data_IF_662107759413
#
_entry.id   IF_662107759413
#
_cell.length_a   1.000
_cell.length_b   1.000
_cell.length_c   1.000
_cell.angle_alpha   90.00
_cell.angle_beta   90.00
_cell.angle_gamma   90.00
#
_symmetry.space_group_name_H-M   'P 1'
#
loop_
_entity.id
_entity.type
_entity.pdbx_description
1 polymer ?
#
# COMPACT_ATOMS: atom_id res chain seq x y z
N UNK A 1 -11.06 -17.12 -44.00
CA UNK A 1 -9.78 -17.40 -42.82
C UNK A 1 -9.41 -16.37 -42.37
N UNK A 2 -7.79 -15.96 -43.50
CA UNK A 2 -6.60 -15.56 -43.45
C UNK A 2 -7.03 -13.76 -43.05
N UNK A 3 -7.87 -13.66 -44.04
CA UNK A 3 -8.76 -11.86 -43.67
C UNK A 3 -8.99 -11.52 -42.35
N UNK A 4 -9.71 -13.11 -41.54
CA UNK A 4 -10.14 -12.88 -40.36
C UNK A 4 -9.17 -13.06 -39.25
N UNK A 5 -8.00 -13.69 -39.47
CA UNK A 5 -6.85 -13.83 -38.59
C UNK A 5 -6.15 -12.21 -38.45
N UNK A 6 -6.15 -11.66 -39.52
CA UNK A 6 -5.88 -10.01 -39.66
C UNK A 6 -5.89 -8.93 -38.61
N UNK A 7 -7.68 -9.37 -38.02
CA UNK A 7 -8.63 -8.48 -37.24
C UNK A 7 -8.02 -8.96 -35.82
N UNK A 8 -7.08 -9.78 -35.61
CA UNK A 8 -7.04 -10.27 -34.22
C UNK A 8 -5.45 -10.45 -34.22
N UNK A 9 -4.67 -9.93 -34.85
CA UNK A 9 -3.17 -10.24 -34.92
C UNK A 9 -2.57 -9.03 -34.32
N UNK A 10 -1.73 -9.41 -32.96
CA UNK A 10 -1.41 -8.53 -31.91
C UNK A 10 0.32 -8.61 -31.70
N UNK A 11 0.99 -7.91 -31.62
CA UNK A 11 2.50 -7.19 -31.19
C UNK A 11 3.06 -8.67 -30.40
N UNK A 12 4.16 -9.53 -30.39
CA UNK A 12 4.54 -10.28 -29.38
C UNK A 12 5.40 -9.36 -28.37
N UNK A 13 5.55 -9.81 -27.09
CA UNK A 13 5.95 -8.91 -26.19
C UNK A 13 7.35 -9.09 -25.94
N UNK A 14 8.01 -10.30 -25.76
CA UNK A 14 9.87 -10.20 -25.96
C UNK A 14 10.07 -9.17 -26.55
N UNK A 15 11.54 -8.91 -26.61
CA UNK A 15 12.49 -7.77 -26.92
C UNK A 15 11.86 -6.26 -26.89
N UNK A 16 10.31 -5.84 -26.45
CA UNK A 16 9.93 -4.76 -25.78
C UNK A 16 10.47 -4.15 -24.32
N UNK A 17 9.99 -3.01 -24.32
CA UNK A 17 10.26 -1.84 -23.28
C UNK A 17 8.88 -2.13 -22.42
N UNK A 18 9.06 -2.44 -21.20
CA UNK A 18 8.00 -2.39 -20.36
C UNK A 18 8.16 -1.25 -19.35
N UNK A 19 7.49 -0.18 -18.79
CA UNK A 19 7.44 1.08 -18.42
C UNK A 19 6.70 0.61 -17.28
N UNK A 20 7.46 0.60 -15.81
CA UNK A 20 6.93 0.11 -14.44
C UNK A 20 6.74 1.62 -13.85
N UNK A 21 5.53 2.22 -13.68
CA UNK A 21 5.06 3.52 -12.85
C UNK A 21 4.83 2.66 -11.06
N UNK A 22 6.07 3.60 -10.46
CA UNK A 22 5.90 2.91 -9.13
C UNK A 22 6.07 1.66 -8.96
N UNK A 23 7.46 1.05 -8.14
CA UNK A 23 7.98 0.08 -7.67
C UNK A 23 7.81 -0.63 -5.98
N UNK A 24 6.48 -0.18 -5.33
CA UNK A 24 6.47 -1.10 -4.56
C UNK A 24 6.19 -2.32 -4.14
N UNK A 25 5.34 -3.05 -3.31
CA UNK A 25 5.32 -4.06 -3.40
C UNK A 25 4.81 -4.95 -4.90
N UNK A 26 3.66 -4.67 -5.48
CA UNK A 26 3.56 -5.10 -6.57
C UNK A 26 3.89 -4.69 -7.56
N UNK A 27 4.71 -3.17 -7.96
CA UNK A 27 5.26 -2.74 -9.40
C UNK A 27 6.44 -3.63 -9.36
N UNK A 28 7.19 -3.99 -8.44
CA UNK A 28 8.41 -4.50 -7.99
C UNK A 28 8.32 -5.87 -8.49
N UNK A 29 7.41 -6.63 -8.17
CA UNK A 29 7.11 -8.08 -8.96
C UNK A 29 6.50 -8.42 -10.16
N UNK A 30 6.16 -7.11 -10.49
CA UNK A 30 5.62 -7.19 -12.26
C UNK A 30 6.96 -6.88 -13.11
N UNK A 31 8.13 -5.98 -12.49
CA UNK A 31 8.92 -5.50 -13.14
C UNK A 31 9.83 -6.62 -13.00
N UNK A 32 9.98 -7.59 -12.16
CA UNK A 32 10.60 -9.03 -12.16
C UNK A 32 10.50 -10.06 -13.22
N UNK A 33 8.69 -10.11 -13.45
CA UNK A 33 7.91 -11.17 -14.62
C UNK A 33 8.82 -10.48 -15.31
N UNK A 34 8.35 -9.52 -15.68
CA UNK A 34 8.67 -8.76 -17.01
C UNK A 34 9.86 -9.15 -18.03
N UNK A 35 11.00 -8.99 -17.05
CA UNK A 35 12.16 -9.70 -17.39
C UNK A 35 12.58 -10.96 -17.56
N UNK A 36 12.17 -11.91 -16.56
CA UNK A 36 11.74 -13.14 -17.44
C UNK A 36 10.87 -13.45 -18.72
N UNK A 37 10.07 -12.58 -18.92
CA UNK A 37 9.54 -12.73 -20.22
C UNK A 37 9.97 -11.81 -21.49
N UNK A 38 11.58 -11.98 -21.20
CA UNK A 38 12.25 -11.12 -22.36
C UNK A 38 11.69 -9.98 -22.76
N UNK A 39 11.27 -9.26 -21.62
CA UNK A 39 11.43 -7.36 -21.62
C UNK A 39 11.87 -6.77 -21.36
N UNK A 40 12.54 -5.70 -22.06
CA UNK A 40 13.45 -4.53 -21.06
C UNK A 40 12.49 -4.09 -20.62
N UNK A 41 12.98 -3.50 -19.03
CA UNK A 41 12.00 -3.03 -17.96
C UNK A 41 12.57 -1.69 -17.44
N UNK A 42 12.05 -0.53 -17.82
CA UNK A 42 12.00 1.07 -17.02
C UNK A 42 11.12 1.12 -15.73
N UNK A 43 11.82 1.47 -14.92
CA UNK A 43 10.95 2.33 -13.82
C UNK A 43 10.99 3.46 -13.22
N UNK A 44 10.11 3.76 -12.87
CA UNK A 44 9.70 5.20 -12.50
C UNK A 44 8.88 4.71 -10.64
N UNK A 45 10.12 5.65 -9.75
CA UNK A 45 9.43 5.65 -8.42
C UNK A 45 10.38 7.15 -7.80
N UNK A 46 9.18 8.14 -7.18
CA UNK A 46 10.04 8.85 -7.28
C UNK A 46 9.93 9.23 -5.23
N UNK A 47 9.82 7.83 -4.71
CA UNK A 47 8.94 7.44 -3.05
C UNK A 47 10.14 6.30 -3.15
N UNK A 48 10.78 5.90 -4.19
CA UNK A 48 11.41 4.37 -3.55
C UNK A 48 12.17 4.34 -2.10
N UNK A 49 11.33 3.48 -1.80
CA UNK A 49 12.08 3.01 -0.09
C UNK A 49 13.38 2.20 -0.14
N UNK A 50 14.17 2.07 0.66
CA UNK A 50 15.02 1.42 0.71
C UNK A 50 14.61 -0.37 0.83
N UNK A 51 13.72 -1.03 0.86
CA UNK A 51 13.14 -2.08 1.41
C UNK A 51 12.64 -2.67 -0.38
N UNK A 52 11.52 -1.35 -1.03
CA UNK A 52 11.76 -1.30 -2.03
C UNK A 52 12.37 -1.46 -3.50
N UNK A 53 13.59 -0.87 -3.15
CA UNK A 53 15.02 -1.01 -3.72
C UNK A 53 15.71 -2.24 -3.77
N UNK A 54 15.57 -2.99 -2.41
CA UNK A 54 15.97 -4.74 -2.87
C UNK A 54 14.89 -5.42 -3.04
N UNK A 55 13.65 -5.26 -3.34
CA UNK A 55 12.97 -6.38 -4.26
C UNK A 55 12.90 -6.07 -5.94
N UNK A 56 13.44 -4.89 -6.28
CA UNK A 56 13.51 -4.70 -7.59
C UNK A 56 14.63 -5.73 -8.14
N UNK A 57 14.71 -6.11 -9.24
CA UNK A 57 16.14 -6.70 -10.05
C UNK A 57 16.92 -5.49 -10.41
N UNK A 58 18.51 -5.69 -10.28
CA UNK A 58 19.45 -4.56 -10.53
C UNK A 58 19.49 -4.89 -12.11
N UNK A 59 18.62 -5.54 -12.93
CA UNK A 59 18.54 -5.67 -14.33
C UNK A 59 17.28 -4.28 -14.76
N UNK A 60 16.59 -3.93 -14.26
CA UNK A 60 15.74 -2.83 -14.31
C UNK A 60 16.06 -1.50 -14.13
N UNK A 61 15.84 -0.81 -15.27
CA UNK A 61 16.32 0.55 -15.58
C UNK A 61 15.94 1.66 -14.98
N UNK A 62 16.58 2.14 -13.77
CA UNK A 62 15.61 3.22 -12.85
C UNK A 62 16.20 4.22 -13.94
N UNK A 63 15.20 5.26 -13.98
CA UNK A 63 14.50 6.95 -14.57
C UNK A 63 14.19 7.50 -13.23
N UNK A 64 14.27 8.47 -13.55
CA UNK A 64 14.82 9.84 -12.52
C UNK A 64 13.34 10.46 -13.14
N UNK A 65 13.14 11.02 -13.86
CA UNK A 65 11.79 11.33 -14.49
C UNK A 65 10.85 10.49 -15.36
N UNK A 66 9.59 11.01 -14.82
CA UNK A 66 8.85 9.83 -15.76
C UNK A 66 8.41 10.28 -17.73
N UNK A 67 8.93 11.48 -17.87
CA UNK A 67 8.75 12.03 -19.28
C UNK A 67 9.78 10.99 -19.70
N UNK A 68 11.20 10.08 -19.06
CA UNK A 68 12.33 9.22 -20.27
C UNK A 68 11.20 8.23 -20.17
N UNK A 69 10.68 7.82 -19.06
CA UNK A 69 9.94 6.42 -19.07
C UNK A 69 8.49 6.53 -20.24
N UNK A 70 7.89 7.52 -20.27
CA UNK A 70 6.71 7.30 -21.09
C UNK A 70 7.49 7.21 -22.41
N UNK A 71 8.38 8.08 -22.91
CA UNK A 71 8.95 8.20 -23.96
C UNK A 71 9.81 6.85 -24.97
N UNK A 72 9.93 5.68 -23.77
CA UNK A 72 10.82 4.68 -24.39
C UNK A 72 9.62 3.48 -23.76
N UNK A 73 8.78 3.58 -23.47
CA UNK A 73 8.28 2.31 -23.33
C UNK A 73 7.16 1.81 -24.46
N UNK A 74 7.26 0.62 -24.42
CA UNK A 74 6.00 0.00 -25.53
C UNK A 74 4.94 -0.64 -24.62
N UNK A 75 5.05 -0.93 -23.73
CA UNK A 75 3.87 -0.71 -22.61
C UNK A 75 4.53 -0.21 -21.02
N UNK A 76 2.88 0.39 -20.65
CA UNK A 76 3.05 0.88 -19.22
C UNK A 76 2.00 0.62 -18.59
N UNK A 77 2.84 0.38 -17.49
CA UNK A 77 2.30 -0.14 -16.11
C UNK A 77 2.08 0.24 -14.91
N UNK A 78 0.73 1.05 -14.31
CA UNK A 78 0.47 1.33 -13.22
C UNK A 78 0.26 0.94 -11.67
N UNK A 79 1.40 1.19 -10.76
CA UNK A 79 1.07 0.54 -9.42
C UNK A 79 1.71 1.44 -8.28
N UNK A 80 0.70 2.45 -8.44
CA UNK A 80 1.01 3.85 -7.81
C UNK A 80 -0.48 3.93 -7.15
N UNK A 81 -0.29 4.74 -5.21
CA UNK A 81 -1.59 5.17 -4.99
C UNK A 81 -2.45 6.44 -5.61
N UNK A 82 -3.68 6.43 -5.01
CA UNK A 82 -4.30 7.66 -5.61
C UNK A 82 -4.09 8.88 -4.63
N UNK A 83 -3.32 9.95 -4.77
CA UNK A 83 -3.09 10.95 -4.14
C UNK A 83 -3.74 12.30 -5.03
N UNK A 84 -3.59 13.34 -4.73
CA UNK A 84 -3.50 14.51 -5.62
C UNK A 84 -2.33 15.16 -6.33
N UNK A 85 -1.35 14.22 -6.30
CA UNK A 85 -0.05 14.51 -7.10
C UNK A 85 -1.01 13.24 -8.92
N UNK A 86 -0.94 12.33 -7.62
CA UNK A 86 -1.44 10.90 -8.96
C UNK A 86 -2.19 10.81 -9.81
N UNK A 87 -3.49 12.02 -9.02
CA UNK A 87 -4.72 11.70 -9.97
C UNK A 87 -4.23 12.74 -11.50
N UNK A 88 -5.31 11.93 -12.54
CA UNK A 88 -5.25 12.30 -13.93
C UNK A 88 -3.28 12.59 -14.13
N UNK A 89 -2.67 11.40 -13.48
CA UNK A 89 -1.16 11.60 -14.23
C UNK A 89 -0.55 11.28 -15.36
N UNK A 90 -1.83 10.21 -16.00
CA UNK A 90 -1.89 9.63 -17.09
C UNK A 90 -3.06 10.75 -17.85
N UNK A 91 -2.70 12.09 -18.14
CA UNK A 91 -3.40 13.07 -19.18
C UNK A 91 -2.99 13.23 -20.71
N UNK A 92 -3.29 13.88 -21.07
CA UNK A 92 -2.96 14.21 -23.06
C UNK A 92 -1.63 14.37 -23.13
N UNK A 93 -0.93 15.36 -22.19
CA UNK A 93 0.14 15.66 -22.35
C UNK A 93 1.35 14.58 -22.08
N UNK A 94 0.89 13.38 -21.17
CA UNK A 94 1.63 12.24 -20.78
C UNK A 94 1.49 11.40 -21.60
N UNK A 95 -0.26 11.05 -22.70
CA UNK A 95 0.39 10.33 -23.34
C UNK A 95 0.64 11.04 -24.90
N UNK A 96 1.27 12.30 -25.05
CA UNK A 96 1.70 12.40 -26.28
C UNK A 96 2.77 12.37 -26.54
N UNK A 97 3.61 12.21 -25.07
CA UNK A 97 5.21 11.71 -25.11
C UNK A 97 5.39 10.28 -25.15
N UNK A 98 4.32 9.77 -25.09
CA UNK A 98 4.58 7.88 -25.39
C UNK A 98 4.69 7.74 -26.74
N UNK A 99 5.56 6.57 -26.79
CA UNK A 99 5.27 5.76 -28.77
C UNK A 99 3.85 6.06 -28.88
N UNK A 100 3.85 6.08 -30.07
CA UNK A 100 2.89 5.65 -31.03
C UNK A 100 2.70 4.01 -30.78
N UNK A 101 1.12 3.59 -30.60
CA UNK A 101 0.58 2.39 -30.29
C UNK A 101 1.29 1.41 -28.73
N UNK A 102 1.32 2.28 -27.86
CA UNK A 102 1.36 2.41 -26.68
C UNK A 102 0.46 1.47 -26.16
N UNK A 103 0.69 0.75 -24.97
CA UNK A 103 -0.45 -0.40 -24.53
C UNK A 103 -0.61 0.15 -22.85
N UNK A 104 -1.21 0.68 -22.17
CA UNK A 104 -1.31 0.55 -21.07
C UNK A 104 -2.06 -0.16 -20.04
N UNK A 105 -1.78 -0.36 -19.18
CA UNK A 105 -2.32 -1.64 -17.69
C UNK A 105 -2.31 -0.82 -16.36
N UNK A 106 -3.63 -0.79 -16.32
CA UNK A 106 -4.03 0.56 -14.88
C UNK A 106 -4.88 -0.94 -13.90
N UNK A 107 -4.02 -1.59 -13.08
CA UNK A 107 -4.70 -2.22 -12.00
C UNK A 107 -4.42 -1.60 -10.82
N UNK A 108 -4.35 -0.51 -10.89
CA UNK A 108 -3.79 0.78 -9.31
C UNK A 108 -4.99 1.43 -9.05
N UNK A 109 -5.45 2.44 -10.01
CA UNK A 109 -6.19 3.34 -9.39
C UNK A 109 -7.35 3.94 -10.49
N UNK A 110 -8.25 4.05 -11.12
CA UNK A 110 -9.16 4.53 -11.72
C UNK A 110 -8.40 5.52 -12.37
N UNK A 111 -8.40 6.87 -10.99
CA UNK A 111 -8.42 8.31 -11.40
C UNK A 111 -6.88 8.45 -11.49
N UNK A 112 -6.32 7.72 -11.65
CA UNK A 112 -4.70 7.88 -12.18
C UNK A 112 -4.56 8.34 -13.35
N UNK A 113 -5.31 7.52 -14.40
CA UNK A 113 -5.88 7.97 -15.43
C UNK A 113 -7.15 8.83 -15.57
N UNK A 114 -6.38 9.88 -16.99
CA UNK A 114 -7.60 10.84 -17.32
C UNK A 114 -8.34 10.14 -18.11
N UNK A 115 -10.13 10.21 -18.26
CA UNK A 115 -10.72 8.92 -18.61
C UNK A 115 -10.81 9.31 -20.13
N UNK A 116 -11.30 10.85 -20.20
CA UNK A 116 -11.66 11.89 -21.76
C UNK A 116 -10.33 11.59 -22.36
N UNK A 117 -9.08 11.41 -21.70
CA UNK A 117 -7.77 11.77 -22.98
C UNK A 117 -7.61 10.22 -23.21
N UNK A 118 -7.62 9.13 -22.22
CA UNK A 118 -7.34 7.97 -22.52
C UNK A 118 -8.52 7.31 -24.07
N UNK A 119 -9.36 7.83 -23.92
CA UNK A 119 -10.57 7.52 -24.78
C UNK A 119 -10.11 8.06 -26.08
N UNK A 120 -10.12 9.27 -25.66
CA UNK A 120 -9.28 10.12 -27.35
C UNK A 120 -8.37 9.12 -27.75
N UNK A 121 -7.18 9.25 -26.97
CA UNK A 121 -6.14 8.54 -27.38
C UNK A 121 -6.30 7.28 -27.98
N UNK A 122 -6.97 6.97 -27.51
CA UNK A 122 -8.20 5.25 -28.64
C UNK A 122 -8.33 5.37 -29.23
N UNK A 123 -9.09 6.19 -29.49
CA UNK A 123 -10.08 6.94 -30.88
C UNK A 123 -8.65 7.42 -32.03
N UNK A 124 -7.95 8.07 -31.57
CA UNK A 124 -6.88 8.05 -32.49
C UNK A 124 -5.85 7.09 -32.92
N UNK A 125 -5.93 6.54 -32.16
CA UNK A 125 -5.10 5.06 -32.19
C UNK A 125 -3.37 5.82 -31.65
N UNK A 126 -3.35 6.45 -30.85
CA UNK A 126 -1.81 6.78 -30.03
C UNK A 126 -1.76 5.64 -28.99
N UNK A 127 -2.40 5.16 -28.23
CA UNK A 127 -2.84 4.13 -27.88
C UNK A 127 -3.65 3.21 -28.09
N UNK A 128 -2.67 2.01 -28.38
CA UNK A 128 -3.14 0.79 -28.99
C UNK A 128 -4.26 0.14 -27.71
N UNK A 129 -4.18 -0.10 -26.82
CA UNK A 129 -4.70 -0.61 -26.13
C UNK A 129 -5.19 -0.41 -24.67
N UNK A 130 -5.78 -0.56 -23.86
CA UNK A 130 -5.99 0.26 -22.39
C UNK A 130 -6.67 -1.06 -21.46
N UNK A 131 -6.22 -1.71 -20.76
CA UNK A 131 -6.14 -2.59 -20.12
C UNK A 131 -6.64 -2.01 -18.57
N UNK A 132 -7.70 -2.47 -17.96
CA UNK A 132 -8.14 -0.91 -16.39
C UNK A 132 -9.05 -2.15 -15.44
N UNK A 133 -8.44 -2.09 -14.86
CA UNK A 133 -9.67 -2.76 -13.45
C UNK A 133 -10.93 -2.12 -13.15
N UNK A 134 -11.16 -1.08 -13.85
CA UNK A 134 -12.25 0.23 -13.10
C UNK A 134 -13.09 0.18 -14.55
N UNK A 135 -14.42 -0.33 -14.56
CA UNK A 135 -14.93 -0.28 -15.36
C UNK A 135 -16.03 1.26 -15.37
N UNK A 136 -16.18 2.04 -16.26
CA UNK A 136 -16.92 3.22 -16.50
C UNK A 136 -18.12 2.87 -17.71
N UNK A 137 -19.46 3.96 -18.15
CA UNK A 137 -20.04 3.68 -18.95
C UNK A 137 -19.20 4.14 -20.14
N UNK A 138 -18.86 5.32 -20.17
CA UNK A 138 -17.92 5.89 -21.01
C UNK A 138 -17.00 4.57 -21.75
N UNK A 139 -15.70 4.44 -20.71
CA UNK A 139 -14.85 2.87 -20.58
C UNK A 139 -15.29 2.29 -21.99
N UNK A 140 -16.56 0.93 -21.26
CA UNK A 140 -17.23 0.47 -22.09
C UNK A 140 -17.77 0.83 -23.39
N UNK A 141 -17.92 2.12 -23.86
CA UNK A 141 -17.89 2.04 -24.95
C UNK A 141 -16.79 2.60 -25.85
N UNK A 142 -15.75 2.83 -25.16
CA UNK A 142 -14.88 3.08 -26.25
C UNK A 142 -13.81 1.57 -26.80
N UNK A 143 -13.29 2.42 -27.67
CA UNK A 143 -12.59 0.83 -28.75
C UNK A 143 -11.51 0.53 -28.00
N UNK A 144 -10.68 -0.54 -28.14
CA UNK A 144 -9.47 -1.51 -27.92
C UNK A 144 -8.98 -1.47 -26.28
N UNK A 145 -10.06 -1.73 -25.49
CA UNK A 145 -10.45 -1.17 -23.94
C UNK A 145 -10.76 -2.98 -23.47
N UNK A 146 -9.46 -3.20 -22.78
CA UNK A 146 -10.14 -4.40 -21.78
C UNK A 146 -10.46 -4.19 -20.13
N UNK A 147 -11.80 -4.41 -19.93
CA UNK A 147 -12.41 -4.10 -18.40
C UNK A 147 -12.45 -5.08 -18.00
N UNK A 148 -11.78 -5.56 -16.46
CA UNK A 148 -12.18 -5.97 -15.01
C UNK A 148 -12.76 -5.33 -14.40
N UNK A 149 -13.99 -5.80 -13.79
CA UNK A 149 -14.70 -5.47 -12.29
C UNK A 149 -13.92 -5.01 -11.22
N UNK A 150 -12.53 -4.85 -11.05
CA UNK A 150 -12.19 -4.10 -9.70
C UNK A 150 -11.62 -5.85 -9.09
N UNK A 151 -10.95 -6.64 -9.94
CA UNK A 151 -10.40 -7.95 -9.45
C UNK A 151 -9.37 -8.64 -9.84
N UNK A 152 -8.20 -7.43 -9.55
CA UNK A 152 -6.73 -7.14 -9.29
C UNK A 152 -6.08 -8.18 -8.18
N UNK A 153 -6.89 -7.99 -6.79
CA UNK A 153 -6.86 -8.96 -5.96
C UNK A 153 -7.56 -9.85 -5.40
N UNK A 154 -8.65 -10.18 -6.23
CA UNK A 154 -9.96 -11.13 -5.85
C UNK A 154 -9.52 -12.85 -6.20
N UNK A 155 -8.46 -13.09 -5.88
CA UNK A 155 -8.35 -14.16 -5.63
C UNK A 155 -8.10 -15.23 -4.61
N UNK A 156 -8.16 -16.60 -4.79
CA UNK A 156 -8.96 -17.53 -3.67
C UNK A 156 -7.77 -17.15 -2.65
N UNK A 157 -6.58 -17.58 -3.22
CA UNK A 157 -5.35 -17.71 -2.29
C UNK A 157 -4.98 -15.89 -1.39
N UNK A 158 -5.26 -15.29 -2.64
CA UNK A 158 -5.44 -13.49 -1.71
C UNK A 158 -6.51 -13.28 -0.75
N UNK A 159 -7.78 -14.14 -0.94
CA UNK A 159 -8.60 -14.05 0.60
C UNK A 159 -7.67 -14.72 1.83
N UNK A 160 -7.93 -15.91 1.40
CA UNK A 160 -7.17 -16.89 2.53
C UNK A 160 -6.06 -15.94 3.27
N UNK A 161 -5.18 -15.43 2.37
CA UNK A 161 -4.03 -14.45 3.14
C UNK A 161 -4.18 -13.52 3.88
N UNK A 162 -5.36 -12.76 3.27
CA UNK A 162 -6.21 -11.65 4.10
C UNK A 162 -6.75 -12.29 5.30
N UNK A 163 -7.34 -13.06 5.51
CA UNK A 163 -7.86 -13.78 6.33
C UNK A 163 -7.07 -13.95 7.57
N UNK A 164 -6.00 -14.80 7.09
CA UNK A 164 -4.94 -15.22 7.96
C UNK A 164 -4.23 -13.64 8.55
N UNK A 165 -3.83 -12.65 7.60
CA UNK A 165 -3.16 -11.76 8.23
C UNK A 165 -3.91 -11.47 9.18
N UNK A 166 -5.07 -11.05 8.88
CA UNK A 166 -6.28 -10.23 10.15
C UNK A 166 -6.36 -11.29 11.23
N UNK A 167 -6.18 -13.07 11.16
CA UNK A 167 -6.57 -13.12 12.25
C UNK A 167 -5.32 -13.16 13.23
N UNK A 168 -4.43 -13.19 12.41
CA UNK A 168 -2.61 -13.28 13.48
C UNK A 168 -2.39 -11.71 13.84
N UNK A 169 -3.06 -10.78 13.19
CA UNK A 169 -2.78 -9.86 13.94
C UNK A 169 -3.66 -9.23 15.05
N UNK A 170 -5.63 -9.76 14.93
CA UNK A 170 -6.38 -9.38 16.27
C UNK A 170 -5.40 -10.35 17.19
N UNK A 171 -4.78 -11.91 16.94
CA UNK A 171 -4.05 -12.84 17.77
C UNK A 171 -3.29 -11.97 18.47
N UNK A 172 -2.50 -11.51 17.91
CA UNK A 172 -1.27 -10.72 18.76
C UNK A 172 -1.56 -9.44 19.22
N UNK A 173 -2.50 -8.24 18.76
CA UNK A 173 -2.98 -7.40 19.22
C UNK A 173 -3.90 -7.90 21.07
N UNK A 174 -4.99 -9.23 20.44
CA UNK A 174 -5.50 -9.78 21.90
C UNK A 174 -4.65 -10.32 22.98
N UNK A 175 -3.40 -10.73 22.56
CA UNK A 175 -2.86 -11.40 24.00
C UNK A 175 -1.66 -10.79 24.10
N UNK A 176 -0.82 -10.05 23.53
CA UNK A 176 0.51 -9.13 23.46
C UNK A 176 0.19 -7.83 23.43
N UNK A 177 -0.65 -7.90 22.80
CA UNK A 177 -1.09 -5.60 22.88
C UNK A 177 -0.17 -4.82 22.03
N UNK A 178 0.53 -5.64 20.25
CA UNK A 178 1.05 -5.80 19.45
C UNK A 178 0.05 -5.27 18.16
N UNK A 179 0.47 -4.05 17.75
CA UNK A 179 -0.49 -3.46 16.55
C UNK A 179 0.25 -3.06 15.84
N UNK A 180 0.33 -3.84 14.26
CA UNK A 180 0.65 -3.90 13.29
C UNK A 180 -0.59 -4.04 12.03
N UNK A 181 0.13 -2.87 10.95
CA UNK A 181 -0.73 -2.47 9.93
C UNK A 181 -2.37 -1.75 10.10
N UNK A 182 -2.41 -1.39 11.54
CA UNK A 182 -3.56 -0.61 11.78
C UNK A 182 -3.82 0.57 10.80
N UNK A 183 -4.80 0.74 10.61
CA UNK A 183 -5.22 2.08 9.58
C UNK A 183 -5.73 3.08 10.22
N UNK A 184 -5.66 3.01 11.84
CA UNK A 184 -6.04 4.19 12.85
C UNK A 184 -5.24 4.51 14.06
N UNK A 185 -4.76 3.00 14.71
CA UNK A 185 -3.55 3.44 15.71
C UNK A 185 -2.15 3.17 15.00
N UNK A 186 -1.09 3.74 15.91
CA UNK A 186 -0.03 3.44 15.59
C UNK A 186 0.79 2.08 15.25
N UNK A 187 1.55 1.57 14.71
CA UNK A 187 2.38 0.06 14.56
C UNK A 187 3.02 0.24 16.07
N UNK A 188 3.04 -0.75 16.65
CA UNK A 188 3.59 -0.91 17.80
C UNK A 188 3.86 -2.24 18.21
N UNK A 189 5.37 -2.74 18.41
CA UNK A 189 5.81 -4.18 18.91
C UNK A 189 6.77 -3.99 20.15
N UNK A 190 6.25 -5.15 20.90
CA UNK A 190 6.91 -5.33 22.31
C UNK A 190 7.08 -6.36 22.87
N UNK A 191 8.54 -7.01 22.82
CA UNK A 191 8.35 -9.04 23.34
C UNK A 191 7.83 -8.61 24.66
N UNK A 192 7.11 -9.79 24.89
CA UNK A 192 6.15 -10.00 26.40
C UNK A 192 7.76 -10.16 27.48
N UNK A 193 7.37 -9.62 28.56
CA UNK A 193 8.31 -9.26 30.13
C UNK A 193 7.30 -9.54 30.86
N UNK A 194 7.68 -9.62 32.31
CA UNK A 194 7.11 -9.35 33.32
C UNK A 194 5.83 -10.27 33.60
N UNK A 195 5.00 -9.87 34.67
CA UNK A 195 3.71 -10.95 34.95
C UNK A 195 2.62 -10.48 34.33
N UNK A 196 2.24 -9.30 34.01
CA UNK A 196 1.29 -8.73 33.36
C UNK A 196 1.71 -7.52 32.40
N UNK A 197 1.08 -7.59 31.53
CA UNK A 197 0.75 -6.49 30.43
C UNK A 197 -0.46 -5.66 30.59
N UNK A 198 0.14 -4.36 30.45
CA UNK A 198 -1.21 -2.71 30.15
C UNK A 198 -0.98 -2.03 28.68
N UNK A 199 -1.97 -2.44 28.39
CA UNK A 199 -1.68 -1.30 27.00
C UNK A 199 -3.06 -0.22 27.03
N UNK A 200 -2.70 0.98 26.99
CA UNK A 200 -3.49 2.12 26.66
C UNK A 200 -3.26 3.16 25.78
N UNK A 201 -4.86 2.97 24.98
CA UNK A 201 -5.09 4.19 24.08
C UNK A 201 -5.88 5.28 24.86
N UNK A 202 -4.68 6.46 24.49
CA UNK A 202 -4.73 7.73 25.00
C UNK A 202 -4.99 8.72 23.66
N UNK A 203 -5.20 10.09 24.19
CA UNK A 203 -5.34 11.42 23.42
C UNK A 203 -3.70 11.08 22.88
N UNK A 204 -3.39 11.79 22.04
CA UNK A 204 -2.14 12.38 21.76
C UNK A 204 -1.35 13.81 22.69
N UNK A 205 -1.23 13.63 24.07
CA UNK A 205 -1.19 15.35 24.00
C UNK A 205 0.07 15.33 24.83
N UNK A 206 0.54 16.57 25.21
CA UNK A 206 2.15 16.93 25.93
C UNK A 206 1.83 16.19 27.74
N UNK A 207 2.68 15.52 27.76
CA UNK A 207 2.75 15.36 28.89
C UNK A 207 1.96 14.03 29.66
N UNK A 208 1.20 13.14 28.83
CA UNK A 208 0.21 12.11 28.98
C UNK A 208 1.43 11.18 29.45
N UNK A 209 2.30 10.75 29.27
CA UNK A 209 3.38 9.36 29.83
C UNK A 209 3.64 10.49 31.50
N UNK A 210 4.01 11.49 31.56
CA UNK A 210 4.38 12.00 33.07
C UNK A 210 3.46 12.12 33.79
N UNK A 211 1.57 11.79 33.35
CA UNK A 211 0.76 12.02 34.53
C UNK A 211 0.75 10.18 34.90
N UNK A 212 1.21 9.29 33.55
CA UNK A 212 1.07 8.35 33.79
C UNK A 212 1.77 6.84 34.71
N UNK A 213 3.20 7.64 34.77
CA UNK A 213 4.12 6.86 35.27
C UNK A 213 3.97 7.09 36.88
N UNK A 214 3.50 8.02 37.97
CA UNK A 214 3.48 8.40 39.10
C UNK A 214 2.16 7.38 39.33
N UNK A 215 1.14 7.18 38.69
CA UNK A 215 0.26 6.24 39.33
C UNK A 215 1.08 4.26 39.32
N UNK A 216 2.12 3.94 38.44
CA UNK A 216 2.71 2.83 38.81
C UNK A 216 3.55 3.52 39.91
N UNK A 217 4.36 4.30 40.02
CA UNK A 217 5.52 4.23 41.64
C UNK A 217 4.54 4.86 42.52
N UNK A 218 3.36 5.62 43.02
CA UNK A 218 2.54 5.47 43.98
C UNK A 218 1.67 3.67 44.13
N UNK A 219 1.72 3.06 43.21
CA UNK A 219 0.93 1.78 43.13
C UNK A 219 1.94 0.60 43.75
N UNK A 220 2.92 0.93 44.22
CA UNK A 220 4.74 0.11 43.93
C UNK A 220 4.41 -0.91 43.04
N UNK A 221 3.84 -0.93 41.93
CA UNK A 221 4.01 -1.38 40.60
C UNK A 221 5.38 -0.74 39.91
N UNK A 222 6.75 -1.86 39.49
CA UNK A 222 7.57 -1.58 38.74
C UNK A 222 7.98 -1.86 37.11
N UNK A 223 7.72 -1.52 36.50
CA UNK A 223 8.13 -1.17 35.46
C UNK A 223 8.87 -2.04 34.43
N UNK A 224 9.16 -3.24 34.14
CA UNK A 224 10.23 -3.46 33.45
C UNK A 224 10.51 -3.20 31.92
N UNK A 225 9.26 -3.12 31.00
CA UNK A 225 9.56 -2.68 29.70
C UNK A 225 8.17 -1.73 29.63
N UNK A 226 9.18 -0.75 29.10
CA UNK A 226 7.42 0.10 28.21
C UNK A 226 7.95 0.41 26.77
N UNK A 227 6.78 0.93 25.91
CA UNK A 227 6.95 1.41 24.35
C UNK A 227 5.59 2.40 24.59
N UNK A 228 5.86 3.29 24.08
CA UNK A 228 5.13 4.66 23.48
C UNK A 228 4.85 4.53 21.62
N UNK A 229 3.66 4.68 21.34
CA UNK A 229 3.65 5.23 19.94
C UNK A 229 2.55 6.24 19.65
N UNK A 230 2.79 7.34 18.63
CA UNK A 230 1.77 7.80 18.51
C UNK A 230 1.28 8.52 16.94
N UNK A 231 0.00 8.38 16.43
CA UNK A 231 -0.27 8.52 15.09
C UNK A 231 -1.19 9.80 14.92
N UNK A 232 -1.31 10.45 14.95
CA UNK A 232 -2.14 11.92 14.64
C UNK A 232 -3.07 11.95 15.87
N UNK A 233 -3.95 12.05 16.29
CA UNK A 233 -4.56 12.58 17.63
C UNK A 233 -4.47 11.02 18.41
N UNK A 234 -4.20 10.16 18.53
CA UNK A 234 -3.87 9.37 19.02
C UNK A 234 -2.52 8.59 19.44
N UNK A 235 -2.54 7.94 20.89
CA UNK A 235 -0.85 7.23 20.97
C UNK A 235 -1.67 6.03 22.28
N UNK A 236 -0.78 5.05 21.57
CA UNK A 236 -0.68 3.75 22.56
C UNK A 236 0.79 3.74 23.49
N UNK A 237 0.34 3.51 24.61
CA UNK A 237 1.08 3.00 25.53
C UNK A 237 1.31 1.44 26.19
N UNK A 238 2.17 1.01 26.03
CA UNK A 238 2.29 -0.53 26.18
C UNK A 238 3.41 -0.78 27.16
N UNK A 239 2.89 -1.40 28.84
CA UNK A 239 4.09 -1.44 29.60
C UNK A 239 3.78 -3.01 30.46
N UNK A 240 4.92 -3.28 30.24
CA UNK A 240 5.53 -4.62 31.10
C UNK A 240 5.41 -4.18 32.35
N UNK A 241 4.99 -5.11 33.99
CA UNK A 241 5.55 -5.28 35.18
C UNK A 241 5.24 -6.28 35.72
N UNK A 242 6.35 -6.45 36.98
CA UNK A 242 6.56 -7.74 37.54
C UNK A 242 5.90 -7.85 38.12
N UNK A 243 4.07 -7.52 38.83
CA UNK A 243 3.39 -7.78 39.54
C UNK A 243 2.01 -8.00 38.78
N UNK A 244 1.15 -8.48 39.43
CA UNK A 244 -0.07 -8.13 39.42
C UNK A 244 -0.70 -7.17 40.12
N UNK A 245 -1.32 -6.43 38.54
CA UNK A 245 -1.87 -4.99 38.68
C UNK A 245 -2.94 -4.44 39.92
N UNK A 246 -2.51 -3.73 40.70
CA UNK A 246 -3.52 -3.54 42.11
C UNK A 246 -4.71 -2.71 41.90
N UNK A 247 -5.90 -3.03 42.46
CA UNK A 247 -7.14 -2.35 41.88
C UNK A 247 -7.24 -0.68 42.02
N UNK A 248 -6.14 -0.45 42.38
CA UNK A 248 -5.83 1.34 43.34
C UNK A 248 -5.50 1.65 42.27
N UNK A 249 -4.40 0.77 41.15
CA UNK A 249 -3.72 1.59 39.79
C UNK A 249 -5.18 1.25 39.13
N UNK A 250 -5.58 0.19 38.70
CA UNK A 250 -6.50 -0.44 37.91
C UNK A 250 -7.43 1.06 37.39
N UNK A 251 -7.94 1.53 38.41
CA UNK A 251 -9.16 2.65 38.65
C UNK A 251 -8.60 4.22 38.22
N UNK A 252 -7.18 4.36 38.58
CA UNK A 252 -6.90 5.61 38.51
C UNK A 252 -6.19 5.66 37.00
N UNK A 253 -5.90 4.70 36.12
CA UNK A 253 -5.24 4.39 34.99
C UNK A 253 -6.55 5.27 34.42
N UNK A 254 -7.79 4.65 34.57
CA UNK A 254 -9.20 4.54 33.87
C UNK A 254 -9.35 6.28 34.11
N UNK A 255 -9.52 6.76 35.18
CA UNK A 255 -10.02 7.77 35.32
C UNK A 255 -8.60 9.61 34.74
N UNK A 256 -7.88 8.49 33.86
CA UNK A 256 -6.94 9.86 33.58
C UNK A 256 -7.50 10.61 32.80
N UNK A 257 -7.68 12.08 32.46
CA UNK A 257 -8.20 12.60 31.11
C UNK A 257 -7.36 12.51 29.91
N UNK A 258 -8.43 12.33 29.26
CA UNK A 258 -7.55 11.74 27.61
C UNK A 258 -7.51 10.51 27.65
N UNK A 259 -7.28 9.51 28.63
CA UNK A 259 -7.14 7.80 28.44
C UNK A 259 -8.88 7.18 27.93
N UNK A 260 -8.60 6.79 26.72
CA UNK A 260 -9.53 6.05 26.00
C UNK A 260 -10.19 4.71 26.17
N UNK A 261 -8.86 4.05 26.46
CA UNK A 261 -9.29 3.00 26.68
C UNK A 261 -7.56 2.20 27.44
N UNK A 262 -8.15 1.14 28.68
CA UNK A 262 -7.36 0.59 29.05
C UNK A 262 -7.44 -1.09 28.99
N UNK A 263 -6.59 -1.75 28.62
CA UNK A 263 -6.55 -3.16 28.63
C UNK A 263 -5.14 -4.24 29.52
N UNK A 264 -5.82 -4.85 30.00
CA UNK A 264 -4.88 -5.60 31.22
C UNK A 264 -4.48 -7.30 30.35
N UNK A 265 -3.42 -7.46 30.16
CA UNK A 265 -2.73 -8.80 29.67
C UNK A 265 -2.42 -9.73 30.37
N UNK A 266 -2.22 -10.67 30.87
CA UNK A 266 -1.86 -11.55 31.72
C UNK A 266 -0.97 -12.69 30.82
#
# INVERSE_FOLDING_TARGET
MEKIKKQFAGPEYGGKVLGVVGTGNVGSLTANIALDLDMTVYAYDPYLSVDAAWKVSRDVKRVADLGTLLSCCDYLTLHIPLTGETKDMIDDDAVSRMKDGVRIINYARGEVVSENDIIAALESGKVARYICDFPTAPLCKAPNVVLTPHLGGTTIESEANCALMAAEEMDDYLFNGNIKNSVNLPDISMERSGKMRICIVHRNTPGMLTTLMPIFTKGGVNIENMTNKSRDKYAYSVFDIDTEIPDTVRKELTSVDGVLRVRYIK
#
